data_IF_710475286275
#
_entry.id   IF_710475286275
#
_cell.length_a   1.000
_cell.length_b   1.000
_cell.length_c   1.000
_cell.angle_alpha   90.00
_cell.angle_beta   90.00
_cell.angle_gamma   90.00
#
_symmetry.space_group_name_H-M   'P 1'
#
loop_
_entity.id
_entity.type
_entity.pdbx_description
1 polymer ?
#
# COMPACT_ATOMS: atom_id res chain seq x y z
N UNK A 1 20.41 26.16 -9.96
CA UNK A 1 20.15 25.21 -10.04
C UNK A 1 19.40 24.44 -9.79
N UNK A 2 17.63 24.50 -9.72
CA UNK A 2 16.94 24.18 -9.65
C UNK A 2 16.41 23.03 -8.50
N UNK A 3 16.37 23.01 -7.03
CA UNK A 3 15.51 21.94 -6.26
C UNK A 3 14.25 21.49 -6.77
N UNK A 4 14.70 19.93 -7.04
CA UNK A 4 13.15 19.33 -7.13
C UNK A 4 12.51 19.37 -5.99
N UNK A 5 11.36 19.55 -6.14
CA UNK A 5 10.22 20.05 -5.08
C UNK A 5 9.80 19.00 -4.36
N UNK A 6 10.16 18.72 -3.56
CA UNK A 6 9.39 17.29 -2.32
C UNK A 6 7.80 17.17 -2.59
N UNK A 7 7.34 18.03 -2.89
CA UNK A 7 5.74 17.65 -3.43
C UNK A 7 6.23 17.50 -4.62
N UNK A 8 6.63 17.12 -5.37
CA UNK A 8 6.44 16.45 -6.90
C UNK A 8 6.21 14.79 -6.86
N UNK A 9 7.16 14.29 -5.99
CA UNK A 9 7.11 13.20 -5.10
C UNK A 9 6.00 12.36 -4.69
N UNK A 10 5.10 13.36 -4.27
CA UNK A 10 3.44 12.91 -3.86
C UNK A 10 3.13 12.80 -4.92
N UNK A 11 3.32 13.19 -5.84
CA UNK A 11 1.89 13.09 -7.22
C UNK A 11 2.19 12.07 -8.56
N UNK A 12 3.42 11.29 -7.66
CA UNK A 12 3.46 9.81 -8.84
C UNK A 12 2.83 9.16 -8.91
N UNK A 13 1.10 8.96 -9.20
CA UNK A 13 1.13 7.20 -9.66
C UNK A 13 -0.87 7.39 -8.73
N UNK A 14 -1.24 8.58 -9.01
CA UNK A 14 -2.96 8.50 -8.77
C UNK A 14 -3.28 8.89 -9.92
N UNK A 15 -3.47 8.68 -11.15
CA UNK A 15 -4.04 8.70 -11.89
C UNK A 15 -3.77 7.76 -13.34
N UNK A 16 -4.76 6.80 -13.52
CA UNK A 16 -5.23 5.70 -14.42
C UNK A 16 -6.34 6.28 -14.15
N UNK A 17 -6.75 7.45 -15.55
CA UNK A 17 -8.68 7.58 -15.78
C UNK A 17 -9.07 6.54 -16.54
N UNK A 18 -9.86 5.40 -16.05
CA UNK A 18 -10.47 4.43 -16.50
C UNK A 18 -11.97 4.80 -16.77
N UNK A 19 -12.11 4.95 -17.75
CA UNK A 19 -13.36 5.42 -18.50
C UNK A 19 -14.51 4.56 -17.05
N UNK A 20 -15.77 4.53 -16.92
CA UNK A 20 -16.79 3.94 -16.16
C UNK A 20 -17.55 3.14 -17.03
N UNK A 21 -17.36 1.74 -16.82
CA UNK A 21 -17.81 0.81 -17.29
C UNK A 21 -18.23 -0.32 -15.99
N UNK A 22 -19.46 -0.30 -15.61
CA UNK A 22 -19.32 -0.42 -14.31
C UNK A 22 -19.03 -1.99 -13.70
N UNK A 23 -17.46 -2.19 -13.27
CA UNK A 23 -17.22 -2.74 -12.27
C UNK A 23 -15.95 -2.38 -11.13
N UNK A 24 -16.17 -1.20 -10.67
CA UNK A 24 -15.25 -0.60 -9.54
C UNK A 24 -15.98 0.08 -8.63
N UNK A 25 -15.23 -1.14 -7.34
CA UNK A 25 -15.79 -0.83 -6.12
C UNK A 25 -14.51 -0.42 -5.35
N UNK A 26 -14.71 1.43 -4.69
CA UNK A 26 -13.61 1.79 -4.14
C UNK A 26 -13.07 0.78 -2.90
N UNK A 27 -12.95 -0.30 -2.31
CA UNK A 27 -13.19 -1.12 -1.79
C UNK A 27 -12.27 -2.52 -2.20
N UNK A 28 -11.15 -2.67 -2.49
CA UNK A 28 -10.49 -3.78 -2.90
C UNK A 28 -9.48 -4.03 -1.13
N UNK A 29 -9.59 -3.91 -0.08
CA UNK A 29 -8.84 -5.10 0.94
C UNK A 29 -8.09 -6.23 0.62
N UNK A 30 -8.51 -6.94 -0.47
CA UNK A 30 -7.34 -7.37 -0.84
C UNK A 30 -6.28 -7.47 -1.56
N UNK A 31 -6.33 -6.33 -2.57
CA UNK A 31 -4.88 -5.34 -3.28
C UNK A 31 -4.48 -4.74 -1.97
N UNK A 32 -4.95 -4.28 -1.07
CA UNK A 32 -4.05 -3.28 0.13
C UNK A 32 -2.90 -4.72 0.59
N UNK A 33 -4.08 -5.81 0.67
CA UNK A 33 -2.79 -7.21 1.29
C UNK A 33 -1.82 -7.68 0.32
N UNK A 34 -2.51 -7.47 -0.80
CA UNK A 34 -1.28 -8.34 -1.90
C UNK A 34 -0.19 -7.43 -2.29
N UNK A 35 -0.28 -5.82 -1.96
CA UNK A 35 1.06 -4.87 -2.12
C UNK A 35 1.44 -4.60 -1.00
N UNK A 36 1.00 -5.28 0.35
CA UNK A 36 1.80 -5.27 1.86
C UNK A 36 2.60 -6.33 1.40
N UNK A 37 1.95 -7.82 1.17
CA UNK A 37 2.68 -9.04 1.03
C UNK A 37 4.02 -8.96 -0.18
N UNK A 38 3.75 -7.92 -1.07
CA UNK A 38 4.96 -7.66 -2.26
C UNK A 38 5.81 -7.16 -1.44
N UNK A 39 5.85 -5.83 -0.60
CA UNK A 39 6.60 -5.03 -0.38
C UNK A 39 7.45 -5.72 0.81
N UNK A 40 6.86 -6.52 1.42
CA UNK A 40 7.32 -7.41 2.49
C UNK A 40 8.42 -7.99 2.07
N UNK A 41 8.20 -9.28 0.86
CA UNK A 41 8.70 -9.70 0.09
C UNK A 41 10.10 -9.08 -0.18
N UNK A 42 9.85 -8.28 -0.92
CA UNK A 42 11.11 -6.93 -1.50
C UNK A 42 12.07 -7.10 -0.38
N UNK A 43 11.08 -6.78 0.67
CA UNK A 43 12.35 -6.25 1.71
C UNK A 43 12.98 -7.45 2.25
N UNK A 44 12.55 -8.64 2.22
CA UNK A 44 12.80 -9.84 2.58
C UNK A 44 14.38 -10.12 1.75
N UNK A 45 13.98 -10.16 0.92
CA UNK A 45 14.94 -10.20 -0.62
C UNK A 45 15.94 -9.11 -0.73
N UNK A 46 15.84 -8.22 -0.33
CA UNK A 46 16.91 -7.25 -0.13
C UNK A 46 17.30 -6.76 1.00
N UNK A 47 17.21 -7.72 2.21
CA UNK A 47 17.84 -7.50 3.43
C UNK A 47 17.12 -6.08 4.23
N UNK A 48 16.21 -5.88 3.95
CA UNK A 48 16.18 -4.11 4.16
C UNK A 48 14.94 -4.71 5.83
N UNK A 49 15.69 -4.20 6.80
CA UNK A 49 14.86 -4.11 8.23
C UNK A 49 13.49 -3.24 8.54
N UNK A 50 12.90 -4.07 8.17
CA UNK A 50 11.59 -3.06 8.47
C UNK A 50 11.23 -2.94 10.11
N UNK A 51 10.67 -1.51 10.47
CA UNK A 51 10.29 -1.05 12.20
C UNK A 51 9.05 -2.23 11.80
N UNK A 52 7.77 -2.52 10.96
CA UNK A 52 6.62 -3.66 11.14
C UNK A 52 6.60 -3.96 9.48
N UNK A 53 6.17 -5.14 9.66
CA UNK A 53 6.10 -5.57 8.42
C UNK A 53 4.25 -5.63 8.34
N UNK A 54 3.57 -5.32 9.46
CA UNK A 54 2.00 -5.68 9.57
C UNK A 54 1.39 -6.66 8.71
N UNK A 55 2.11 -7.58 8.00
CA UNK A 55 1.43 -9.00 7.82
C UNK A 55 0.40 -9.59 8.28
N UNK A 56 0.99 -10.04 10.08
CA UNK A 56 -0.53 -10.37 10.79
C UNK A 56 -1.68 -9.85 10.50
N UNK A 57 -1.46 -8.55 11.00
CA UNK A 57 -2.33 -7.97 11.44
C UNK A 57 -3.24 -7.38 9.86
N UNK A 58 -2.63 -6.84 8.96
CA UNK A 58 -3.72 -7.02 7.75
C UNK A 58 -4.60 -8.45 6.95
N UNK A 59 -3.51 -9.17 7.50
CA UNK A 59 -4.89 -10.54 6.85
C UNK A 59 -5.65 -10.60 8.05
N UNK A 60 -5.88 -10.60 9.09
CA UNK A 60 -7.08 -10.36 10.08
C UNK A 60 -7.86 -9.38 9.81
N UNK A 61 -7.55 -8.07 9.66
CA UNK A 61 -8.00 -6.73 8.71
C UNK A 61 -9.42 -7.50 7.45
N UNK A 62 -8.14 -8.34 6.75
CA UNK A 62 -9.00 -8.13 5.44
C UNK A 62 -10.44 -9.48 6.08
N UNK A 63 -9.90 -10.23 6.68
CA UNK A 63 -11.11 -11.45 6.43
C UNK A 63 -12.28 -10.81 7.70
N UNK A 64 -11.89 -9.91 8.31
CA UNK A 64 -12.93 -8.61 9.34
C UNK A 64 -13.82 -7.94 7.92
N UNK A 65 -13.28 -7.44 7.10
CA UNK A 65 -13.70 -6.50 6.22
C UNK A 65 -14.81 -7.47 5.34
N UNK A 66 -13.91 -8.64 4.53
CA UNK A 66 -14.63 -9.41 4.17
C UNK A 66 -16.09 -10.05 4.68
N UNK A 67 -15.79 -9.98 6.10
CA UNK A 67 -17.14 -10.61 6.70
C UNK A 67 -17.95 -9.22 7.06
N UNK A 68 -17.68 -8.23 7.32
CA UNK A 68 -18.91 -7.42 7.57
C UNK A 68 -19.53 -6.62 5.68
N UNK A 69 -18.85 -6.54 4.82
CA UNK A 69 -18.97 -5.61 3.95
C UNK A 69 -20.19 -6.08 3.47
N UNK A 70 -20.52 -6.91 3.22
CA UNK A 70 -22.16 -7.72 3.05
C UNK A 70 -23.47 -7.60 3.94
N UNK A 71 -23.23 -7.33 5.05
CA UNK A 71 -23.78 -7.30 6.13
C UNK A 71 -24.26 -5.84 6.85
N UNK A 72 -24.78 -6.01 7.91
CA UNK A 72 -25.42 -4.44 8.38
C UNK A 72 -23.92 -4.10 8.78
N UNK A 73 -22.93 -4.59 9.04
CA UNK A 73 -21.51 -4.21 9.18
C UNK A 73 -20.83 -3.23 8.36
N UNK A 74 -21.59 -2.66 7.07
CA UNK A 74 -20.58 -2.56 6.05
C UNK A 74 -19.86 -1.51 6.45
N UNK A 75 -20.40 -0.10 7.73
CA UNK A 75 -19.49 0.54 7.74
C UNK A 75 -18.38 0.40 8.58
N UNK A 76 -18.76 -0.54 9.49
CA UNK A 76 -17.26 -1.25 10.28
C UNK A 76 -16.68 -1.68 9.59
N UNK A 77 -17.17 -2.84 8.33
CA UNK A 77 -16.39 -3.57 7.33
C UNK A 77 -14.77 -1.92 6.08
N UNK A 78 -15.94 -0.66 6.29
CA UNK A 78 -14.96 0.20 5.42
C UNK A 78 -13.58 0.72 7.10
N UNK A 79 -14.47 0.68 8.12
CA UNK A 79 -13.03 1.14 9.07
C UNK A 79 -11.67 -0.12 9.38
N UNK A 80 -12.32 -1.02 8.58
CA UNK A 80 -10.87 -2.14 8.76
C UNK A 80 -9.90 -1.70 7.72
N UNK A 81 -10.69 -1.58 6.17
CA UNK A 81 -9.77 -1.07 5.00
C UNK A 81 -9.31 0.30 5.36
N UNK A 82 -9.93 0.84 6.23
CA UNK A 82 -9.27 2.40 6.59
C UNK A 82 -7.72 2.33 7.61
N UNK A 83 -8.04 1.32 8.23
CA UNK A 83 -6.77 0.99 8.95
C UNK A 83 -6.08 0.09 8.20
N UNK A 84 -6.28 -0.68 7.22
CA UNK A 84 -5.23 -1.41 6.39
C UNK A 84 -4.33 -0.14 5.61
N UNK A 85 -5.15 0.65 4.54
CA UNK A 85 -4.31 1.87 4.22
C UNK A 85 -3.11 1.95 4.98
N UNK A 86 -4.03 2.74 6.15
CA UNK A 86 -3.16 3.63 6.87
C UNK A 86 -1.97 2.50 7.29
N UNK A 87 -2.01 1.09 7.83
CA UNK A 87 -0.90 0.42 7.92
C UNK A 87 0.15 0.38 6.32
N UNK A 88 -0.56 0.43 5.21
CA UNK A 88 0.01 0.43 4.13
C UNK A 88 0.79 1.82 3.97
N UNK A 89 0.58 2.68 4.10
CA UNK A 89 0.92 3.60 3.84
C UNK A 89 2.26 3.97 5.11
N UNK A 90 2.49 3.42 6.15
CA UNK A 90 3.12 3.72 7.32
C UNK A 90 4.43 2.66 6.97
N UNK A 91 4.33 1.37 6.24
CA UNK A 91 4.81 0.28 5.13
C UNK A 91 5.71 1.43 4.34
N UNK A 92 4.88 2.06 3.35
CA UNK A 92 5.79 2.62 1.91
C UNK A 92 6.27 3.50 2.94
N UNK A 93 6.00 4.45 3.49
CA UNK A 93 7.13 5.61 4.34
C UNK A 93 8.00 4.74 5.39
N UNK A 94 7.92 3.44 5.62
CA UNK A 94 9.32 3.16 6.36
C UNK A 94 10.10 2.64 5.32
N UNK A 95 9.79 2.09 4.21
CA UNK A 95 10.71 1.59 2.91
C UNK A 95 11.21 2.92 1.96
N UNK A 96 10.53 3.56 1.77
CA UNK A 96 11.16 5.03 1.18
C UNK A 96 12.28 5.55 1.78
N UNK A 97 12.21 5.60 3.11
CA UNK A 97 13.47 6.19 4.24
C UNK A 97 14.40 4.82 4.67
N UNK A 98 14.32 4.04 4.35
CA UNK A 98 15.74 2.87 4.12
C UNK A 98 15.84 2.78 2.73
N UNK A 99 15.36 3.60 1.76
CA UNK A 99 16.37 3.29 0.47
C UNK A 99 16.15 4.28 -0.25
N UNK A 100 16.10 5.71 0.92
CA UNK A 100 16.71 7.10 0.02
C UNK A 100 17.79 6.91 -0.04
N UNK A 101 18.25 7.38 -0.96
CA UNK A 101 19.90 7.61 -1.26
C UNK A 101 20.35 5.79 -1.84
N UNK A 102 19.34 5.16 -2.01
CA UNK A 102 20.72 3.81 -2.51
C UNK A 102 19.75 3.55 -3.80
N UNK A 103 20.24 4.01 -5.19
CA UNK A 103 19.56 3.54 -6.30
C UNK A 103 19.11 2.10 -6.56
N UNK A 104 19.98 1.31 -6.17
CA UNK A 104 19.81 -0.45 -6.33
C UNK A 104 17.96 -0.64 -5.49
N UNK A 105 18.31 -0.14 -4.43
CA UNK A 105 16.76 -0.18 -3.56
C UNK A 105 15.98 0.61 -4.06
N UNK A 106 15.90 1.58 -4.37
CA UNK A 106 15.15 2.29 -4.77
C UNK A 106 14.22 1.41 -6.24
N UNK A 107 15.46 1.17 -7.02
CA UNK A 107 15.10 0.46 -8.44
C UNK A 107 14.39 -0.49 -7.93
N UNK A 108 14.55 -1.63 -7.07
CA UNK A 108 13.98 -2.80 -6.59
C UNK A 108 12.31 -2.98 -5.96
N UNK A 109 12.35 -1.57 -5.43
CA UNK A 109 11.32 -1.43 -4.42
C UNK A 109 9.95 -0.47 -5.33
N UNK A 110 10.18 0.45 -6.82
CA UNK A 110 9.23 1.10 -7.65
C UNK A 110 8.92 0.44 -7.81
N UNK A 111 8.35 -0.87 -8.68
CA UNK A 111 7.44 -1.47 -9.17
C UNK A 111 6.42 -2.01 -7.84
N UNK A 112 6.53 -2.22 -7.09
CA UNK A 112 5.34 -2.56 -5.97
C UNK A 112 5.21 -1.44 -5.05
N UNK A 113 6.01 0.18 -4.87
CA UNK A 113 5.06 1.34 -4.62
C UNK A 113 4.08 1.68 -5.64
N UNK A 114 4.82 1.91 -6.90
CA UNK A 114 3.69 1.90 -8.16
C UNK A 114 2.47 1.53 -7.73
N UNK A 115 2.22 -0.09 -7.87
CA UNK A 115 1.25 -0.70 -6.99
C UNK A 115 0.21 -0.76 -6.29
N UNK A 116 1.09 0.13 -4.97
CA UNK A 116 0.74 0.30 -3.67
C UNK A 116 -0.17 1.50 -3.72
N UNK A 117 -0.03 2.60 -4.55
CA UNK A 117 -0.58 3.92 -4.70
C UNK A 117 -1.73 3.49 -5.24
#
# INVERSE_FOLDING_TARGET
TGAVNERQLERITVDTTVQTKAVAHPTDSHHILRATEWLNRIAKRQRVKLRQSFSRVMVRARREAARLMHGRGHRQGLRWVARMRTWLGRLTRDIRRKTEGKPELEAAFATALERAG
#
